data_IF_756000971095
#
_entry.id   IF_756000971095
#
_cell.length_a   1.000
_cell.length_b   1.000
_cell.length_c   1.000
_cell.angle_alpha   90.00
_cell.angle_beta   90.00
_cell.angle_gamma   90.00
#
_symmetry.space_group_name_H-M   'P 1'
#
loop_
_entity.id
_entity.type
_entity.pdbx_description
1 polymer ?
#
# COMPACT_ATOMS: atom_id res chain seq x y z
N UNK A 1 23.59 -24.17 5.71
CA UNK A 1 23.10 -23.50 6.60
C UNK A 1 23.28 -21.99 6.97
N UNK A 2 22.32 -20.99 6.84
CA UNK A 2 23.08 -19.65 7.24
C UNK A 2 23.17 -19.73 8.76
N UNK A 3 24.13 -18.66 8.74
CA UNK A 3 24.40 -18.70 10.10
C UNK A 3 23.55 -17.29 11.19
N UNK A 4 22.74 -17.87 11.81
CA UNK A 4 21.93 -17.02 12.46
C UNK A 4 22.67 -15.17 12.87
N UNK A 5 23.44 -14.76 12.76
CA UNK A 5 24.76 -13.76 12.98
C UNK A 5 24.03 -12.87 11.90
N UNK A 6 24.30 -13.62 10.51
CA UNK A 6 23.77 -13.12 9.52
C UNK A 6 22.41 -12.67 8.96
N UNK A 7 21.32 -13.05 9.65
CA UNK A 7 20.18 -12.70 9.56
C UNK A 7 19.85 -11.38 9.37
N UNK A 8 19.19 -10.76 8.15
CA UNK A 8 18.92 -9.32 7.87
C UNK A 8 18.07 -9.18 8.58
N UNK A 9 17.87 -7.83 9.71
CA UNK A 9 16.76 -7.40 10.23
C UNK A 9 16.31 -6.07 9.56
N UNK A 10 15.30 -5.79 9.17
CA UNK A 10 14.56 -4.39 8.46
C UNK A 10 13.70 -3.92 9.46
N UNK A 11 13.48 -2.50 10.51
CA UNK A 11 12.26 -1.76 11.06
C UNK A 11 12.85 -0.52 10.65
N UNK A 12 11.49 0.04 11.34
CA UNK A 12 11.56 1.24 11.40
C UNK A 12 11.26 1.88 12.29
N UNK A 13 11.63 3.18 12.99
CA UNK A 13 11.62 3.60 14.31
C UNK A 13 11.57 5.11 13.84
N UNK A 14 11.23 6.04 15.21
CA UNK A 14 11.86 7.62 14.88
C UNK A 14 12.77 7.72 15.52
N UNK A 15 13.78 8.61 14.47
CA UNK A 15 14.84 9.23 14.55
C UNK A 15 14.99 10.60 15.61
N UNK A 16 16.24 11.13 15.49
CA UNK A 16 16.36 12.35 16.15
C UNK A 16 15.48 13.41 15.59
N UNK A 17 14.54 14.89 16.07
CA UNK A 17 14.35 15.48 15.61
C UNK A 17 12.35 14.98 14.84
N UNK A 18 12.22 13.57 15.37
CA UNK A 18 10.99 13.24 15.11
C UNK A 18 11.05 13.05 13.37
N UNK A 19 11.52 12.30 13.03
CA UNK A 19 12.14 12.06 11.56
C UNK A 19 12.45 10.43 11.69
N UNK A 20 11.36 9.77 10.38
CA UNK A 20 11.21 8.39 10.32
C UNK A 20 12.71 7.71 9.92
N UNK A 21 13.78 6.43 10.79
CA UNK A 21 14.08 6.01 10.71
C UNK A 21 14.47 4.56 9.86
N UNK A 22 15.22 4.20 8.98
CA UNK A 22 14.90 2.73 8.52
C UNK A 22 16.25 1.98 9.34
N UNK A 23 16.10 1.09 10.07
CA UNK A 23 17.20 0.10 10.62
C UNK A 23 17.91 -1.00 9.72
N UNK A 24 18.42 -1.18 9.67
CA UNK A 24 19.27 -2.36 8.91
C UNK A 24 20.21 -3.34 10.05
N UNK A 25 19.64 -4.71 10.14
CA UNK A 25 20.85 -5.09 11.27
C UNK A 25 20.89 -6.48 10.30
N UNK A 26 22.84 -6.61 10.74
CA UNK A 26 23.19 -7.47 9.91
C UNK A 26 24.49 -8.31 10.59
N UNK A 27 24.43 -9.12 11.17
CA UNK A 27 25.63 -10.02 12.12
C UNK A 27 25.70 -9.16 12.84
N UNK A 28 24.67 -8.63 13.70
CA UNK A 28 25.21 -7.77 15.23
C UNK A 28 25.58 -6.70 15.34
N UNK A 29 25.64 -5.71 13.75
CA UNK A 29 25.85 -4.54 13.21
C UNK A 29 24.64 -4.27 12.99
N UNK A 30 24.30 -2.62 13.49
CA UNK A 30 23.29 -2.00 12.69
C UNK A 30 23.23 -0.74 12.54
N UNK A 31 23.13 -0.45 11.11
CA UNK A 31 23.51 1.02 9.88
C UNK A 31 21.66 1.17 9.99
N UNK A 32 21.54 2.89 10.16
CA UNK A 32 20.42 3.52 10.08
C UNK A 32 20.44 4.41 9.28
N UNK A 33 19.56 4.90 8.39
CA UNK A 33 19.48 5.95 7.83
C UNK A 33 18.27 6.64 8.20
N UNK A 34 18.18 8.00 8.40
CA UNK A 34 17.06 9.08 8.69
C UNK A 34 16.47 9.31 7.56
N UNK A 35 15.60 9.39 6.97
CA UNK A 35 14.64 9.53 6.33
C UNK A 35 13.31 10.85 6.41
N UNK A 36 13.47 11.81 5.49
CA UNK A 36 12.00 13.16 5.96
C UNK A 36 10.52 12.31 5.53
N UNK A 37 10.25 12.69 6.38
CA UNK A 37 8.68 12.11 6.25
C UNK A 37 8.23 12.08 4.66
N UNK A 38 7.93 12.88 3.73
CA UNK A 38 7.76 12.84 2.46
C UNK A 38 8.57 11.21 2.16
N UNK A 39 9.38 11.45 2.09
CA UNK A 39 11.17 10.48 1.39
C UNK A 39 10.19 9.44 2.09
N UNK A 40 9.99 9.20 3.51
CA UNK A 40 9.79 7.37 3.95
C UNK A 40 8.36 7.30 3.31
N UNK A 41 6.87 7.63 2.73
CA UNK A 41 5.86 7.78 2.95
C UNK A 41 6.18 7.70 1.34
N UNK A 42 7.07 7.72 0.22
CA UNK A 42 7.11 7.47 -1.22
C UNK A 42 8.08 6.05 -1.22
N UNK A 43 9.08 5.86 -0.44
CA UNK A 43 9.55 4.72 -0.20
C UNK A 43 8.38 3.84 0.25
N UNK A 44 7.85 4.09 1.11
CA UNK A 44 6.76 2.93 1.76
C UNK A 44 5.67 2.60 0.53
N UNK A 45 5.54 3.58 -0.41
CA UNK A 45 4.53 3.42 -1.60
C UNK A 45 5.49 2.67 -2.58
N UNK A 46 6.79 2.49 -2.76
CA UNK A 46 7.54 2.49 -3.60
C UNK A 46 7.61 0.84 -3.36
N UNK A 47 7.71 0.66 -1.72
CA UNK A 47 7.98 -0.96 -1.00
C UNK A 47 6.57 -1.83 -1.41
N UNK A 48 5.66 -1.10 -1.58
CA UNK A 48 3.90 -1.58 -1.22
C UNK A 48 3.82 -1.97 -3.28
N UNK A 49 4.23 -1.67 -3.77
CA UNK A 49 4.56 -1.47 -5.65
C UNK A 49 4.91 -2.49 -5.95
N UNK A 50 6.09 -2.68 -4.89
CA UNK A 50 7.45 -4.26 -5.50
C UNK A 50 6.55 -5.22 -5.17
N UNK A 51 5.72 -5.11 -4.12
CA UNK A 51 5.72 -6.32 -3.50
C UNK A 51 4.34 -6.80 -4.38
N UNK A 52 3.32 -5.70 -4.72
CA UNK A 52 2.70 -6.12 -5.65
C UNK A 52 3.15 -6.80 -7.07
N UNK A 53 4.13 -5.92 -7.64
CA UNK A 53 4.98 -6.29 -8.92
C UNK A 53 6.06 -7.59 -8.41
N UNK A 54 6.27 -8.16 -7.78
CA UNK A 54 6.84 -9.79 -7.93
C UNK A 54 5.39 -10.75 -7.17
N UNK A 55 4.56 -9.98 -6.98
CA UNK A 55 3.20 -11.44 -6.33
C UNK A 55 2.49 -11.98 -7.77
N UNK A 56 2.71 -10.95 -8.51
CA UNK A 56 2.12 -11.40 -10.20
C UNK A 56 3.16 -11.61 -11.02
N UNK A 57 4.75 -11.91 -10.61
CA UNK A 57 5.80 -12.33 -10.52
C UNK A 57 6.38 -12.87 -12.35
N UNK A 58 5.80 -12.49 -13.15
CA UNK A 58 6.36 -12.46 -14.23
C UNK A 58 7.03 -11.35 -15.09
N UNK A 59 7.66 -11.03 -16.05
CA UNK A 59 8.16 -9.64 -16.91
C UNK A 59 9.02 -9.10 -16.42
N UNK A 60 9.17 -8.36 -15.28
CA UNK A 60 9.52 -7.70 -14.52
C UNK A 60 11.17 -7.28 -14.08
N UNK A 61 11.94 -7.24 -15.28
CA UNK A 61 13.63 -7.04 -15.32
C UNK A 61 14.31 -6.79 -13.74
N UNK A 62 15.32 -7.63 -13.19
CA UNK A 62 16.31 -7.39 -12.69
C UNK A 62 16.84 -6.52 -13.07
N UNK A 63 16.57 -4.99 -11.90
CA UNK A 63 17.41 -3.75 -11.72
C UNK A 63 15.94 -2.80 -12.03
N UNK A 64 14.70 -2.88 -12.35
CA UNK A 64 13.94 -2.03 -12.72
C UNK A 64 13.34 -1.31 -11.69
N UNK A 65 13.26 0.40 -11.62
CA UNK A 65 12.99 1.19 -10.72
C UNK A 65 11.55 1.28 -10.23
N UNK A 66 11.28 0.65 -9.16
CA UNK A 66 9.89 0.86 -8.92
C UNK A 66 9.28 2.31 -8.17
N UNK A 67 8.47 3.04 -8.96
CA UNK A 67 7.61 4.19 -8.39
C UNK A 67 6.25 3.64 -7.85
N UNK A 68 5.80 4.52 -6.37
CA UNK A 68 4.77 4.62 -6.48
C UNK A 68 3.64 4.36 -7.84
N UNK A 69 2.57 3.86 -7.32
CA UNK A 69 1.55 3.85 -8.33
C UNK A 69 0.16 3.26 -7.61
N UNK A 70 -0.77 3.06 -8.37
CA UNK A 70 -2.13 2.57 -8.00
C UNK A 70 -2.05 0.47 -7.87
N UNK A 71 -2.66 0.29 -6.15
CA UNK A 71 -2.40 -0.48 -5.95
C UNK A 71 -3.76 -1.43 -5.52
N UNK A 72 -3.70 -2.31 -6.21
CA UNK A 72 -4.98 -3.16 -6.61
C UNK A 72 -5.65 -3.77 -4.81
N UNK A 73 -6.50 -3.41 -5.04
CA UNK A 73 -7.02 -4.41 -3.27
C UNK A 73 -7.70 -5.52 -3.92
N UNK A 74 -7.20 -6.70 -2.73
CA UNK A 74 -7.90 -7.77 -2.53
C UNK A 74 -9.13 -8.26 -2.26
N UNK A 75 -9.19 -7.27 -0.88
CA UNK A 75 -10.04 -7.17 0.21
C UNK A 75 -10.27 -6.15 0.97
N UNK A 76 -11.62 -6.07 1.46
CA UNK A 76 -12.35 -4.43 1.89
C UNK A 76 -12.94 -5.11 2.95
N UNK A 77 -12.22 -5.02 4.62
CA UNK A 77 -13.50 -4.74 5.71
C UNK A 77 -13.51 -3.51 6.35
N UNK A 78 -14.62 -3.18 6.92
CA UNK A 78 -15.12 -1.96 7.30
C UNK A 78 -15.41 -2.58 8.94
N UNK A 79 -15.14 -1.24 9.89
CA UNK A 79 -15.23 -1.11 11.37
C UNK A 79 -15.61 0.34 12.41
N UNK A 80 -14.79 0.02 13.21
CA UNK A 80 -14.84 1.01 13.99
C UNK A 80 -13.66 1.32 15.11
N UNK A 81 -12.93 2.50 14.87
CA UNK A 81 -12.23 2.56 15.98
C UNK A 81 -12.40 2.38 17.40
N UNK A 82 -12.05 1.68 18.31
CA UNK A 82 -12.46 1.55 19.75
C UNK A 82 -12.23 2.65 20.29
N UNK A 83 -11.25 3.34 20.05
CA UNK A 83 -10.55 4.36 20.88
C UNK A 83 -11.17 5.73 20.52
N UNK A 84 -11.50 5.75 19.16
CA UNK A 84 -11.48 7.19 18.60
C UNK A 84 -12.87 7.09 18.51
N UNK A 85 -13.77 6.15 18.02
CA UNK A 85 -15.11 5.67 17.97
C UNK A 85 -15.19 6.49 15.89
N UNK A 86 -13.93 5.88 15.36
CA UNK A 86 -14.11 6.38 14.07
C UNK A 86 -14.13 5.61 13.07
N UNK A 87 -14.96 5.76 11.91
CA UNK A 87 -14.83 4.51 11.10
C UNK A 87 -13.78 4.11 10.38
N UNK A 88 -13.34 2.61 10.30
CA UNK A 88 -12.04 2.06 9.77
C UNK A 88 -12.01 1.49 8.53
N UNK A 89 -11.33 1.46 7.79
CA UNK A 89 -11.47 0.37 6.53
C UNK A 89 -10.11 -0.45 6.71
N UNK A 90 -10.24 -1.67 6.28
CA UNK A 90 -8.73 -2.40 6.46
C UNK A 90 -8.94 -2.89 5.42
N UNK A 91 -7.88 -2.84 4.65
CA UNK A 91 -7.35 -2.79 2.87
C UNK A 91 -6.41 -4.05 2.96
N UNK A 92 -7.00 -5.38 2.43
CA UNK A 92 -5.49 -5.90 2.08
C UNK A 92 -5.66 -5.77 0.56
N UNK A 93 -4.42 -5.70 -0.08
CA UNK A 93 -3.60 -5.46 -0.78
C UNK A 93 -2.86 -6.79 -2.02
N UNK A 94 -3.25 -6.81 -2.69
CA UNK A 94 -2.44 -7.92 -4.00
C UNK A 94 -1.30 -8.07 -3.67
N UNK A 95 -0.66 -8.87 -2.84
CA UNK A 95 1.23 -9.13 -2.87
C UNK A 95 1.18 -9.14 -1.04
N UNK A 96 0.18 -9.16 -0.51
CA UNK A 96 -0.02 -9.37 1.03
C UNK A 96 -0.03 -8.58 2.07
N UNK A 97 0.28 -7.02 1.57
CA UNK A 97 0.12 -6.12 2.48
C UNK A 97 -1.07 -5.70 3.11
N UNK A 98 -1.32 -5.41 4.48
CA UNK A 98 -2.31 -4.56 4.90
C UNK A 98 -2.60 -3.47 5.36
N UNK A 99 -3.60 -2.81 5.06
CA UNK A 99 -3.43 -1.73 5.54
C UNK A 99 -4.92 -0.63 6.73
N UNK A 100 -4.77 -0.39 7.83
CA UNK A 100 -5.52 0.07 8.37
C UNK A 100 -5.31 0.88 8.69
N UNK A 101 -6.89 1.98 8.05
CA UNK A 101 -6.97 3.12 7.64
C UNK A 101 -8.32 3.70 8.90
N UNK A 102 -8.24 5.01 9.17
CA UNK A 102 -8.88 5.59 10.16
C UNK A 102 -9.28 6.62 9.65
N UNK A 103 -10.64 6.98 9.22
CA UNK A 103 -11.21 7.87 8.50
C UNK A 103 -11.70 8.84 9.97
N UNK A 104 -11.82 10.54 9.37
CA UNK A 104 -12.79 11.22 10.00
C UNK A 104 -14.44 10.92 9.36
N UNK A 105 -15.12 11.34 10.18
CA UNK A 105 -16.59 10.88 9.51
C UNK A 105 -17.03 11.61 8.35
N UNK A 106 -16.22 13.03 8.33
CA UNK A 106 -16.50 14.24 6.91
C UNK A 106 -15.99 12.87 5.72
N UNK A 107 -14.85 12.69 5.65
CA UNK A 107 -13.55 11.96 4.96
C UNK A 107 -14.56 10.83 4.33
N UNK A 108 -15.32 9.95 5.58
CA UNK A 108 -15.48 8.32 5.27
C UNK A 108 -17.08 8.74 4.26
N UNK A 109 -17.64 9.64 4.61
CA UNK A 109 -18.97 10.29 3.72
C UNK A 109 -18.35 10.52 2.54
N UNK A 110 -17.59 11.31 2.25
CA UNK A 110 -17.30 11.78 0.96
C UNK A 110 -16.74 10.47 0.17
N UNK A 111 -15.74 9.96 0.77
CA UNK A 111 -15.14 8.54 -0.35
C UNK A 111 -16.02 7.42 -0.29
N UNK A 112 -17.27 7.30 0.55
CA UNK A 112 -17.96 6.60 0.19
C UNK A 112 -19.35 6.83 -1.13
N UNK A 113 -18.92 8.33 -1.00
CA UNK A 113 -19.82 8.97 -2.36
C UNK A 113 -18.87 9.09 -3.02
N UNK A 114 -17.77 8.71 -3.42
CA UNK A 114 -16.81 8.82 -4.36
C UNK A 114 -16.38 7.94 -5.05
N UNK A 115 -16.61 6.51 -4.47
CA UNK A 115 -16.33 5.77 -5.16
C UNK A 115 -17.74 4.70 -5.58
N UNK A 116 -18.82 5.04 -4.82
CA UNK A 116 -20.16 4.93 -5.40
C UNK A 116 -20.27 5.53 -6.84
N UNK A 117 -20.09 6.50 -6.87
CA UNK A 117 -20.00 7.73 -8.31
C UNK A 117 -19.03 6.99 -9.50
N UNK A 118 -18.15 6.82 -9.04
CA UNK A 118 -16.46 6.16 -9.96
C UNK A 118 -17.42 4.87 -10.27
N UNK A 119 -17.75 3.78 -9.74
CA UNK A 119 -18.59 2.46 -10.01
C UNK A 119 -19.62 2.56 -10.86
N UNK A 120 -20.41 3.19 -10.90
CA UNK A 120 -21.49 4.08 -11.25
C UNK A 120 -21.08 4.45 -12.80
N UNK A 121 -20.10 5.39 -12.78
CA UNK A 121 -19.26 5.62 -14.34
C UNK A 121 -18.86 4.50 -14.99
N UNK A 122 -18.08 3.58 -14.08
CA UNK A 122 -17.39 2.27 -14.74
C UNK A 122 -18.63 1.22 -15.72
N UNK A 123 -19.36 1.17 -14.25
CA UNK A 123 -20.95 0.37 -14.98
C UNK A 123 -21.47 0.74 -16.21
N UNK A 124 -21.46 2.20 -16.34
CA UNK A 124 -22.47 3.08 -17.72
C UNK A 124 -21.47 2.59 -18.75
N UNK A 125 -19.98 2.94 -18.79
CA UNK A 125 -19.04 2.53 -19.64
C UNK A 125 -18.93 1.74 -20.42
N UNK A 126 -18.71 0.07 -19.15
CA UNK A 126 -18.88 -1.10 -19.92
C UNK A 126 -20.46 -1.45 -20.93
N UNK A 127 -21.64 -0.81 -20.09
CA UNK A 127 -22.83 -1.12 -20.96
C UNK A 127 -23.13 -0.49 -22.02
N UNK A 128 -22.45 0.51 -22.09
CA UNK A 128 -22.40 0.99 -23.81
C UNK A 128 -21.56 0.57 -24.52
N UNK A 129 -20.23 0.46 -23.90
CA UNK A 129 -19.28 -0.20 -24.40
C UNK A 129 -19.71 -1.58 -25.70
N UNK A 130 -20.44 -2.80 -24.32
CA UNK A 130 -21.25 -3.84 -25.16
C UNK A 130 -21.71 -4.16 -26.29
N UNK A 131 -22.58 -3.46 -26.53
CA UNK A 131 -23.10 -3.65 -27.75
C UNK A 131 -22.53 -3.09 -29.17
N UNK A 132 -21.76 -2.47 -28.88
CA UNK A 132 -20.69 -1.78 -29.89
C UNK A 132 -19.90 -2.60 -30.63
N UNK A 133 -19.53 -4.07 -29.47
CA UNK A 133 -18.11 -4.39 -29.79
C UNK A 133 -18.53 -5.53 -30.78
N UNK A 134 -20.20 -5.99 -30.40
CA UNK A 134 -21.03 -7.22 -30.65
C UNK A 134 -21.75 -6.56 -32.29
N UNK A 135 -21.61 -5.45 -32.59
CA UNK A 135 -22.20 -4.95 -34.05
C UNK A 135 -21.85 -5.76 -35.33
N UNK A 136 -20.59 -6.28 -34.90
CA UNK A 136 -19.49 -6.94 -35.55
C UNK A 136 -19.80 -8.27 -36.10
#
# INVERSE_FOLDING_TARGET
MANPNEQLGIYVDIGKNTVPRLNFTLGGHTTNVDIDGPGAANLGASLLMSSFLCSIGKGVPDGTLVSPGQLPVASVKGGVDPATNLPTLKLGLIGGAELNLVFSADLAAIGATLLTKQTLEVTKGQSSGEPGGQAH
#
